data_IF_685926946494
#
_entry.id   IF_685926946494
#
_cell.length_a   1.000
_cell.length_b   1.000
_cell.length_c   1.000
_cell.angle_alpha   90.00
_cell.angle_beta   90.00
_cell.angle_gamma   90.00
#
_symmetry.space_group_name_H-M   'P 1'
#
loop_
_entity.id
_entity.type
_entity.pdbx_description
1 polymer ?
#
# COMPACT_ATOMS: atom_id res chain seq x y z
N UNK A 1 -0.67 12.47 16.94
CA UNK A 1 0.35 13.25 15.20
C UNK A 1 -0.76 13.89 14.66
N UNK A 2 -0.19 14.93 13.83
CA UNK A 2 -0.89 15.55 12.79
C UNK A 2 -0.62 14.99 11.70
N UNK A 3 -0.74 14.62 10.30
CA UNK A 3 -0.64 14.39 9.41
C UNK A 3 0.47 15.01 8.70
N UNK A 4 1.08 14.10 7.78
CA UNK A 4 1.90 14.99 6.18
C UNK A 4 1.03 16.16 5.80
N UNK A 5 1.39 17.22 5.38
CA UNK A 5 0.32 18.30 5.00
C UNK A 5 0.68 18.50 3.41
N UNK A 6 1.81 17.69 3.12
CA UNK A 6 2.42 17.26 1.45
C UNK A 6 1.17 16.51 1.04
N UNK A 7 0.43 16.99 -0.31
CA UNK A 7 -0.16 16.83 -1.24
C UNK A 7 0.33 17.39 -2.70
N UNK A 8 -0.21 15.68 -3.22
CA UNK A 8 -0.37 15.65 -4.71
C UNK A 8 -1.49 15.21 -5.48
N UNK A 9 -1.69 15.55 -6.77
CA UNK A 9 -3.03 15.12 -7.11
C UNK A 9 -2.60 14.34 -8.49
N UNK A 10 -3.30 13.39 -8.87
CA UNK A 10 -2.79 12.96 -10.45
C UNK A 10 -4.56 13.07 -10.68
N UNK A 11 -4.25 13.87 -12.30
CA UNK A 11 -5.88 14.06 -12.52
C UNK A 11 -5.52 13.56 -14.40
N UNK A 12 -6.69 12.77 -14.42
CA UNK A 12 -6.29 12.63 -16.20
C UNK A 12 -6.82 13.86 -16.67
N UNK A 13 -6.77 14.43 -17.62
CA UNK A 13 -6.99 15.79 -18.29
C UNK A 13 -6.87 15.23 -19.77
N UNK A 14 -8.01 15.89 -20.01
CA UNK A 14 -8.38 15.99 -22.03
C UNK A 14 -8.21 17.49 -21.97
N UNK A 15 -6.88 17.88 -22.71
CA UNK A 15 -6.27 18.87 -23.22
C UNK A 15 -6.97 18.83 -24.91
N UNK A 16 -8.18 19.51 -25.09
CA UNK A 16 -9.16 19.61 -26.40
C UNK A 16 -8.10 20.34 -27.15
N UNK A 17 -7.38 21.22 -26.62
CA UNK A 17 -5.75 22.61 -27.13
C UNK A 17 -5.02 21.71 -27.70
N UNK A 18 -4.60 21.13 -26.78
CA UNK A 18 -3.11 20.55 -27.15
C UNK A 18 -3.49 18.59 -28.15
N UNK A 19 -4.55 18.42 -27.98
CA UNK A 19 -4.86 16.90 -28.08
C UNK A 19 -4.21 15.85 -28.01
N UNK A 20 -4.10 16.28 -26.59
CA UNK A 20 -2.83 15.18 -25.63
C UNK A 20 -4.08 14.92 -24.40
N UNK A 21 -4.56 13.52 -24.40
CA UNK A 21 -4.81 13.15 -23.23
C UNK A 21 -3.85 12.51 -22.52
N UNK A 22 -3.62 13.01 -21.27
CA UNK A 22 -2.55 12.23 -20.56
C UNK A 22 -2.49 12.62 -18.75
N UNK A 23 -2.06 11.51 -18.34
CA UNK A 23 -2.51 11.49 -16.51
C UNK A 23 -1.04 13.14 -15.96
N UNK A 24 -1.85 13.60 -15.52
CA UNK A 24 -1.02 15.14 -14.90
C UNK A 24 -1.01 15.08 -13.43
N UNK A 25 0.75 15.08 -12.64
CA UNK A 25 0.36 15.18 -11.74
C UNK A 25 1.16 16.26 -11.14
N UNK A 26 0.20 17.08 -10.42
CA UNK A 26 0.55 18.43 -9.75
C UNK A 26 0.83 18.49 -8.49
N UNK A 27 1.60 18.56 -7.63
CA UNK A 27 2.38 19.16 -5.83
C UNK A 27 1.24 20.20 -6.22
N UNK A 28 0.21 19.98 -4.95
CA UNK A 28 -0.88 21.48 -4.31
C UNK A 28 0.01 21.45 -2.75
N UNK A 29 0.51 21.33 -2.22
CA UNK A 29 1.55 21.53 -0.74
C UNK A 29 2.80 21.31 -1.22
N UNK A 30 3.85 21.78 -1.50
CA UNK A 30 5.22 21.20 -1.78
C UNK A 30 5.84 21.64 -0.55
N UNK A 31 5.16 21.55 0.49
CA UNK A 31 6.03 21.25 1.76
C UNK A 31 5.47 20.23 2.87
N UNK A 32 6.96 20.00 3.49
CA UNK A 32 5.96 18.99 5.05
C UNK A 32 6.17 20.06 6.12
N UNK A 33 5.42 19.54 6.82
CA UNK A 33 4.91 20.15 8.46
C UNK A 33 5.81 19.37 9.14
N UNK A 34 6.77 18.27 8.65
CA UNK A 34 7.74 17.57 10.22
C UNK A 34 8.98 17.04 8.73
N UNK A 35 10.36 16.73 9.73
CA UNK A 35 11.17 16.66 9.26
C UNK A 35 11.22 15.45 8.54
N UNK A 36 11.90 15.11 7.32
CA UNK A 36 11.91 13.85 6.69
C UNK A 36 12.89 12.72 7.67
N UNK A 37 12.19 12.08 7.53
CA UNK A 37 12.14 10.65 7.59
C UNK A 37 13.04 9.86 7.12
N UNK A 38 14.30 9.78 7.27
CA UNK A 38 15.84 9.31 6.77
C UNK A 38 15.99 7.69 6.48
N UNK A 39 15.85 6.92 5.80
CA UNK A 39 16.00 5.85 6.00
C UNK A 39 14.81 4.71 5.70
N UNK A 40 14.79 3.77 5.00
CA UNK A 40 13.68 2.56 5.16
C UNK A 40 12.69 2.82 6.58
N UNK A 41 13.45 2.92 7.22
CA UNK A 41 12.55 2.59 8.93
C UNK A 41 11.84 3.85 9.13
N UNK A 42 11.36 5.05 8.65
CA UNK A 42 11.17 5.97 8.05
C UNK A 42 9.49 5.94 7.96
N UNK A 43 9.67 5.19 6.86
CA UNK A 43 7.94 4.62 6.72
C UNK A 43 7.38 3.45 7.06
N UNK A 44 6.28 3.56 7.48
CA UNK A 44 5.49 2.19 8.13
C UNK A 44 5.60 1.25 7.78
N UNK A 45 5.62 1.10 6.25
CA UNK A 45 5.23 0.15 5.31
C UNK A 45 6.74 -0.75 5.33
N UNK A 46 7.93 -0.24 5.67
CA UNK A 46 9.13 -1.01 5.23
C UNK A 46 9.57 -1.32 6.60
N UNK A 47 8.62 -1.18 8.21
CA UNK A 47 9.39 -1.57 9.07
C UNK A 47 9.20 -3.22 8.93
N UNK A 48 9.79 -3.76 9.57
CA UNK A 48 9.70 -5.02 10.00
C UNK A 48 9.29 -5.42 11.85
N UNK A 49 8.45 -5.92 11.89
CA UNK A 49 7.84 -6.21 13.02
C UNK A 49 8.45 -7.86 13.89
N UNK A 50 7.80 -8.34 15.00
CA UNK A 50 8.75 -9.26 15.98
C UNK A 50 7.96 -10.20 14.88
N UNK A 51 9.17 -11.45 14.64
CA UNK A 51 8.35 -12.63 14.37
C UNK A 51 7.24 -13.18 15.03
N UNK A 52 7.01 -13.29 15.90
CA UNK A 52 5.64 -13.46 16.38
C UNK A 52 3.97 -12.72 15.68
N UNK A 53 4.45 -11.84 16.02
CA UNK A 53 3.40 -10.93 15.30
C UNK A 53 3.10 -11.02 13.93
N UNK A 54 4.12 -11.00 13.33
CA UNK A 54 3.84 -11.38 12.03
C UNK A 54 3.93 -12.67 11.36
N UNK A 55 3.78 -13.75 12.36
CA UNK A 55 3.29 -15.76 12.18
C UNK A 55 1.95 -15.19 12.96
N UNK A 56 1.53 -14.39 13.22
CA UNK A 56 -0.57 -14.17 14.08
C UNK A 56 -1.10 -13.46 12.84
N UNK A 57 -0.46 -12.78 12.47
CA UNK A 57 -0.58 -11.88 10.89
C UNK A 57 -1.06 -12.51 10.50
N UNK A 58 -0.48 -13.50 9.12
CA UNK A 58 -0.09 -14.32 8.70
C UNK A 58 -1.52 -15.77 8.69
N UNK A 59 -1.28 -16.06 10.11
CA UNK A 59 -2.28 -17.17 10.55
C UNK A 59 -3.05 -16.90 10.09
N UNK A 60 -3.86 -15.38 11.01
CA UNK A 60 -5.53 -15.17 11.04
C UNK A 60 -6.07 -14.64 9.48
N UNK A 61 -4.64 -14.10 8.81
CA UNK A 61 -4.86 -13.59 7.25
C UNK A 61 -5.34 -14.70 6.42
N UNK A 62 -4.55 -16.10 6.49
CA UNK A 62 -4.88 -17.23 6.38
C UNK A 62 -6.46 -18.03 6.31
N UNK A 63 -7.00 -17.58 7.32
CA UNK A 63 -8.35 -17.85 7.72
C UNK A 63 -9.40 -16.49 7.15
N UNK A 64 -9.02 -15.76 6.48
CA UNK A 64 -9.19 -14.89 5.16
C UNK A 64 -10.52 -13.83 6.54
N UNK A 65 -9.85 -13.61 7.79
CA UNK A 65 -9.88 -12.72 8.70
C UNK A 65 -9.39 -10.85 7.97
N UNK A 66 -10.21 -10.28 7.93
CA UNK A 66 -10.05 -8.68 8.48
C UNK A 66 -9.10 -8.06 8.99
N UNK A 67 -8.42 -7.06 8.45
CA UNK A 67 -7.20 -6.37 9.15
C UNK A 67 -7.89 -5.50 10.46
N UNK A 68 -9.15 -5.48 10.62
CA UNK A 68 -9.93 -4.79 11.96
C UNK A 68 -9.89 -5.98 13.05
N UNK A 69 -10.46 -7.26 12.89
CA UNK A 69 -10.49 -8.42 13.41
C UNK A 69 -8.91 -8.85 13.73
N UNK A 70 -8.18 -9.06 13.19
CA UNK A 70 -6.97 -8.94 13.11
C UNK A 70 -6.49 -8.12 14.02
N UNK A 71 -6.42 -7.12 13.91
CA UNK A 71 -5.81 -6.23 15.29
C UNK A 71 -6.55 -6.26 16.16
N UNK A 72 -8.03 -6.14 16.72
CA UNK A 72 -9.00 -6.88 17.96
C UNK A 72 -8.27 -7.86 18.61
N UNK A 73 -8.12 -8.69 17.85
CA UNK A 73 -7.60 -10.30 18.63
C UNK A 73 -6.22 -10.14 19.27
N UNK A 74 -5.35 -9.21 18.34
CA UNK A 74 -3.71 -9.24 18.43
C UNK A 74 -4.05 -8.17 20.08
N UNK A 75 -4.40 -7.23 20.13
CA UNK A 75 -4.73 -6.52 21.24
C UNK A 75 -5.15 -6.78 22.88
N UNK A 76 -6.24 -7.92 22.48
CA UNK A 76 -6.80 -8.26 23.02
C UNK A 76 -5.93 -8.94 23.99
N UNK A 77 -4.81 -9.90 23.39
CA UNK A 77 -3.90 -10.75 23.29
C UNK A 77 -2.63 -10.07 24.32
N UNK A 78 -2.95 -8.26 23.95
CA UNK A 78 -1.60 -7.86 24.87
C UNK A 78 -0.23 -6.85 23.82
N UNK A 79 -0.62 -7.30 22.37
CA UNK A 79 0.09 -6.88 21.52
C UNK A 79 0.26 -5.23 20.90
N UNK A 80 1.30 -4.55 21.12
CA UNK A 80 0.98 -3.28 20.99
C UNK A 80 1.44 -3.45 18.92
N UNK A 81 0.37 -2.81 19.04
CA UNK A 81 0.42 -3.20 17.03
C UNK A 81 -0.87 -1.78 16.76
N UNK A 82 -0.66 -1.42 15.35
CA UNK A 82 -1.71 -0.40 14.83
C UNK A 82 -2.39 -0.99 13.85
N UNK A 83 -3.50 -0.28 13.22
CA UNK A 83 -4.36 -1.19 12.28
C UNK A 83 -3.48 -1.01 10.83
N UNK A 84 -2.68 0.11 11.02
CA UNK A 84 -1.96 0.66 9.97
C UNK A 84 -1.05 -1.07 9.53
N UNK A 85 -0.16 -1.20 10.44
CA UNK A 85 1.02 -2.57 10.85
C UNK A 85 0.18 -3.86 10.44
N UNK A 86 -1.20 -4.04 10.59
CA UNK A 86 -1.70 -4.65 10.03
C UNK A 86 -1.94 -4.74 8.70
N UNK A 87 -2.59 -3.59 8.09
CA UNK A 87 -2.57 -3.34 6.61
C UNK A 87 -1.21 -3.66 6.03
N UNK A 88 -0.56 -2.86 6.46
CA UNK A 88 1.05 -3.35 6.16
C UNK A 88 1.40 -4.10 5.36
N UNK A 89 1.44 -5.37 6.91
CA UNK A 89 1.47 -6.98 6.87
C UNK A 89 0.91 -7.52 6.09
N UNK A 90 -0.51 -7.43 5.65
CA UNK A 90 -1.34 -8.04 4.98
C UNK A 90 -0.86 -7.42 3.58
N UNK A 91 -0.65 -6.07 3.14
CA UNK A 91 -0.23 -5.73 1.56
C UNK A 91 0.92 -6.66 1.10
N UNK A 92 1.92 -6.81 2.15
CA UNK A 92 3.46 -7.76 1.80
C UNK A 92 2.72 -9.53 1.78
N UNK A 93 1.75 -9.92 2.34
CA UNK A 93 1.73 -10.75 2.18
C UNK A 93 0.88 -11.11 0.74
N UNK A 94 -0.20 -10.05 0.03
CA UNK A 94 -0.90 -10.27 -0.77
C UNK A 94 0.21 -9.89 -2.07
N UNK A 95 1.46 -9.23 -1.82
CA UNK A 95 2.03 -9.00 -3.11
C UNK A 95 2.56 -10.45 -3.07
N UNK A 96 3.49 -11.34 -2.09
CA UNK A 96 3.74 -12.43 -2.01
C UNK A 96 2.70 -13.43 -3.07
N UNK A 97 1.44 -13.32 -2.51
CA UNK A 97 0.90 -14.16 -3.28
C UNK A 97 1.15 -14.11 -4.75
N UNK A 98 0.86 -12.76 -5.07
CA UNK A 98 0.98 -12.52 -6.69
C UNK A 98 2.73 -11.96 -7.15
N UNK A 99 3.38 -12.81 -6.91
CA UNK A 99 4.62 -13.21 -7.54
C UNK A 99 5.26 -12.02 -6.96
N UNK A 100 5.27 -11.31 -6.06
CA UNK A 100 6.06 -9.73 -5.88
C UNK A 100 5.25 -8.55 -6.40
N UNK A 101 4.11 -8.92 -7.45
CA UNK A 101 3.54 -7.75 -7.90
C UNK A 101 2.66 -7.19 -6.82
N UNK A 102 2.38 -5.54 -6.93
CA UNK A 102 1.49 -4.97 -6.57
C UNK A 102 -0.09 -5.40 -7.34
N UNK A 103 -1.22 -5.29 -6.80
CA UNK A 103 -2.47 -5.96 -8.04
C UNK A 103 -2.66 -5.16 -9.11
N UNK A 104 -2.05 -3.78 -9.84
CA UNK A 104 -2.38 -2.88 -10.56
C UNK A 104 -1.15 -3.68 -11.71
N UNK A 105 0.16 -3.95 -11.01
CA UNK A 105 1.12 -4.70 -11.53
C UNK A 105 0.79 -6.05 -11.85
N UNK A 106 0.34 -6.79 -11.13
CA UNK A 106 -0.41 -8.25 -11.19
C UNK A 106 -1.09 -7.94 -12.92
N UNK A 107 -2.47 -6.74 -12.46
CA UNK A 107 -3.94 -6.78 -13.41
C UNK A 107 -2.94 -6.19 -14.95
N UNK A 108 -1.90 -5.65 -14.55
CA UNK A 108 -0.88 -5.24 -15.87
C UNK A 108 -0.08 -6.10 -16.91
N UNK A 109 0.27 -7.08 -15.83
CA UNK A 109 0.75 -8.66 -16.47
C UNK A 109 -0.03 -9.44 -17.06
N UNK A 110 -1.38 -9.74 -16.57
CA UNK A 110 -2.17 -10.46 -17.17
C UNK A 110 -2.74 -9.71 -18.09
N UNK A 111 -3.22 -8.51 -18.68
CA UNK A 111 -3.57 -7.66 -19.60
C UNK A 111 -2.99 -8.20 -21.05
N UNK A 112 -1.47 -8.04 -20.24
CA UNK A 112 -0.51 -7.99 -21.57
C UNK A 112 -0.45 -9.31 -21.80
N UNK A 113 -0.35 -10.64 -21.04
CA UNK A 113 -0.24 -11.69 -21.32
C UNK A 113 -1.48 -12.61 -21.82
N UNK A 114 -2.17 -12.14 -21.76
CA UNK A 114 -3.90 -12.75 -22.36
C UNK A 114 -4.55 -11.63 -22.92
N UNK A 115 -4.44 -10.07 -23.32
CA UNK A 115 -5.03 -9.50 -24.18
C UNK A 115 -4.47 -9.36 -25.73
N UNK A 116 -2.63 -9.67 -25.39
CA UNK A 116 -2.00 -8.98 -26.90
C UNK A 116 -1.93 -10.62 -27.72
N UNK A 117 -2.62 -11.66 -27.46
CA UNK A 117 -2.45 -12.61 -27.92
C UNK A 117 -3.21 -13.26 -29.55
N UNK A 118 -4.09 -12.14 -29.50
CA UNK A 118 -5.21 -12.16 -30.59
C UNK A 118 -4.94 -11.43 -31.78
N UNK A 119 -3.43 -11.47 -32.31
CA UNK A 119 -3.35 -11.16 -33.52
C UNK A 119 -2.31 -12.03 -34.09
#
# INVERSE_FOLDING_TARGET
MTGCEWMGRLTYEDDLLAEVEDWKFRVEVPFHNHARSYGPLGYTHHRKRNAETQAEIERRWSQNDTSRKILGDLVARGFTITLQDVKNEVGKLRRAQMGGFSHIEALLHFLKEFVDDDT
#
